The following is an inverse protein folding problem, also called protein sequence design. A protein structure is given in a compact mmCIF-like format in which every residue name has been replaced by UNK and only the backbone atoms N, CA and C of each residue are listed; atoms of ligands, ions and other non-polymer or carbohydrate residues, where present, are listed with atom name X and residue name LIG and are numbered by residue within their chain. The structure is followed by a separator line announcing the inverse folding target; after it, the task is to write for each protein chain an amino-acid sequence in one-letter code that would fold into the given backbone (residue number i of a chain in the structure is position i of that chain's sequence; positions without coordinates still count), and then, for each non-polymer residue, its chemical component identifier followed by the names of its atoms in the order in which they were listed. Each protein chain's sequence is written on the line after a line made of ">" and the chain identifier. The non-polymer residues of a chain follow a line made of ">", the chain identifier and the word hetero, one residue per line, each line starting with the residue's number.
data_IF_478316576995
#
_entry.id   IF_478316576995
#
_cell.length_a   1.000
_cell.length_b   1.000
_cell.length_c   1.000
_cell.angle_alpha   90.00
_cell.angle_beta   90.00
_cell.angle_gamma   90.00
#
_symmetry.space_group_name_H-M   'P 1'
#
loop_
_entity.id
_entity.type
_entity.pdbx_description
1 polymer ?
#
# COMPACT_ATOMS: atom_id res chain seq x y z
N UNK A 1 9.18 7.03 1.83
CA UNK A 1 9.35 5.88 2.76
C UNK A 1 10.00 5.16 3.11
N UNK A 2 10.43 5.12 4.42
CA UNK A 2 11.83 4.33 5.34
C UNK A 2 11.99 3.16 4.76
N UNK A 3 12.92 1.92 4.78
CA UNK A 3 12.91 1.13 5.21
C UNK A 3 14.31 0.89 5.19
N UNK A 4 14.67 0.07 6.44
CA UNK A 4 16.26 0.26 7.33
C UNK A 4 16.09 -1.42 7.38
N UNK A 5 17.61 -1.59 7.28
CA UNK A 5 18.53 -2.76 7.10
C UNK A 5 19.59 -3.32 8.35
N UNK A 6 20.15 -4.23 8.18
CA UNK A 6 21.24 -4.38 9.29
C UNK A 6 22.23 -3.48 9.18
N UNK A 7 22.83 -2.75 8.40
CA UNK A 7 24.09 -1.94 8.15
C UNK A 7 23.24 -0.35 8.64
N UNK A 8 22.20 -0.54 9.06
CA UNK A 8 21.63 1.05 9.54
C UNK A 8 21.94 0.89 11.19
N UNK A 9 21.75 -0.09 11.88
CA UNK A 9 22.17 -0.41 13.49
C UNK A 9 23.62 -0.30 13.29
N UNK A 10 24.10 -0.41 13.16
CA UNK A 10 25.94 -0.22 13.63
C UNK A 10 26.43 0.79 14.08
N UNK A 11 25.57 2.01 14.53
CA UNK A 11 26.35 3.10 14.74
C UNK A 11 25.85 2.98 16.25
N UNK A 12 24.46 2.02 16.65
CA UNK A 12 24.14 1.71 17.77
C UNK A 12 24.89 0.86 18.91
N UNK A 13 24.80 1.02 20.17
CA UNK A 13 24.80 0.26 21.53
C UNK A 13 24.27 -0.25 22.29
N UNK A 14 24.37 -2.21 22.52
CA UNK A 14 23.51 -2.76 23.23
C UNK A 14 24.39 -2.80 24.73
N UNK A 15 23.70 -3.74 25.34
CA UNK A 15 24.46 -3.91 27.06
C UNK A 15 25.23 -4.62 26.96
N UNK A 16 25.72 -5.42 26.05
CA UNK A 16 26.80 -6.50 26.43
C UNK A 16 28.15 -5.31 26.91
N UNK A 17 28.89 -5.95 27.83
CA UNK A 17 30.23 -5.30 28.36
C UNK A 17 31.15 -5.04 27.89
N UNK A 18 31.87 -5.84 26.46
CA UNK A 18 32.89 -5.98 25.53
C UNK A 18 32.56 -4.85 24.46
N UNK A 19 32.58 -3.47 24.19
CA UNK A 19 32.32 -3.07 22.67
C UNK A 19 30.82 -3.21 22.19
N UNK A 20 30.22 -3.12 22.90
CA UNK A 20 28.59 -2.32 22.91
C UNK A 20 27.98 -2.21 21.05
N UNK A 21 28.74 -2.80 20.29
CA UNK A 21 28.29 -1.88 19.07
C UNK A 21 27.65 -3.34 18.39
N UNK A 22 25.93 -2.95 17.95
CA UNK A 22 25.67 -3.70 16.96
C UNK A 22 26.13 -4.40 15.89
N UNK A 23 26.34 -5.85 15.54
CA UNK A 23 26.74 -6.45 14.49
C UNK A 23 25.68 -6.84 13.47
N UNK A 24 26.18 -6.88 12.21
CA UNK A 24 25.56 -7.64 10.88
C UNK A 24 25.57 -9.34 11.57
N UNK A 25 24.28 -9.58 10.31
CA UNK A 25 24.24 -11.02 10.69
C UNK A 25 25.08 -12.13 10.76
N UNK A 26 26.03 -12.05 9.96
CA UNK A 26 27.19 -12.91 9.73
C UNK A 26 27.89 -13.16 11.16
N UNK A 27 28.39 -12.01 11.56
CA UNK A 27 29.18 -11.98 12.96
C UNK A 27 28.43 -12.71 14.01
N UNK A 28 26.70 -12.54 14.22
CA UNK A 28 26.17 -13.20 15.25
C UNK A 28 26.41 -14.30 15.01
N UNK A 29 26.37 -14.95 13.63
CA UNK A 29 25.88 -16.36 13.49
C UNK A 29 27.28 -17.19 13.26
N UNK A 30 28.51 -16.19 13.08
CA UNK A 30 29.94 -17.11 13.85
C UNK A 30 29.93 -17.07 15.50
N UNK A 31 29.43 -16.13 16.16
CA UNK A 31 29.61 -15.95 17.66
C UNK A 31 28.41 -17.63 17.99
N UNK A 32 27.45 -17.31 17.62
CA UNK A 32 26.43 -18.53 17.67
C UNK A 32 26.89 -20.06 17.70
N UNK A 33 27.96 -20.06 16.19
CA UNK A 33 28.66 -21.52 15.92
C UNK A 33 29.70 -21.46 16.90
N UNK A 34 30.31 -20.21 17.66
CA UNK A 34 31.28 -20.44 18.57
C UNK A 34 31.35 -20.73 20.15
N UNK A 35 29.84 -20.21 19.99
CA UNK A 35 28.99 -21.10 21.41
C UNK A 35 28.28 -22.42 21.45
N UNK A 36 28.86 -22.65 20.17
CA UNK A 36 28.49 -24.32 20.17
C UNK A 36 29.76 -24.86 19.67
N UNK A 37 30.83 -25.01 19.79
CA UNK A 37 32.10 -25.26 19.44
C UNK A 37 31.88 -25.74 18.52
N UNK A 38 31.59 -25.39 17.12
CA UNK A 38 31.35 -25.53 15.87
C UNK A 38 32.75 -25.18 15.23
N UNK A 39 33.91 -26.40 14.47
CA UNK A 39 34.77 -25.81 13.77
C UNK A 39 34.67 -24.58 12.83
N UNK A 40 36.00 -23.98 12.77
CA UNK A 40 35.75 -22.48 11.95
C UNK A 40 35.44 -22.81 10.66
N UNK A 41 35.97 -24.11 10.20
CA UNK A 41 35.99 -24.90 8.39
C UNK A 41 34.60 -25.16 8.33
N UNK A 42 33.75 -25.53 9.19
CA UNK A 42 32.42 -25.70 9.24
C UNK A 42 31.20 -24.40 9.49
N UNK A 43 31.85 -23.13 10.01
CA UNK A 43 31.14 -21.90 9.91
C UNK A 43 31.01 -21.51 8.69
N UNK A 44 29.55 -20.57 8.90
CA UNK A 44 29.02 -20.29 7.75
C UNK A 44 28.43 -18.97 7.89
N UNK A 45 28.53 -17.74 6.88
CA UNK A 45 27.48 -16.67 7.44
C UNK A 45 26.07 -16.53 7.34
N UNK A 46 25.67 -17.92 7.50
CA UNK A 46 24.01 -17.84 7.11
C UNK A 46 23.47 -17.88 9.08
N UNK A 47 23.02 -16.97 9.27
CA UNK A 47 22.29 -16.26 10.51
C UNK A 47 21.10 -17.89 10.92
N UNK A 48 20.64 -17.98 9.93
CA UNK A 48 19.28 -18.71 9.91
C UNK A 48 19.60 -20.81 10.37
N UNK A 49 20.77 -20.57 9.42
CA UNK A 49 21.21 -21.94 9.89
C UNK A 49 21.94 -21.93 11.42
N UNK A 50 22.88 -21.11 11.90
CA UNK A 50 23.80 -20.80 12.72
C UNK A 50 22.86 -20.97 14.30
N UNK A 51 21.50 -20.74 13.66
CA UNK A 51 20.35 -20.15 14.92
C UNK A 51 19.90 -21.33 14.99
N UNK A 52 19.11 -22.07 14.18
CA UNK A 52 19.04 -23.89 14.09
C UNK A 52 19.70 -24.43 14.71
N UNK A 53 21.31 -24.38 14.17
CA UNK A 53 22.12 -25.58 15.16
C UNK A 53 22.23 -25.10 16.50
N UNK A 54 22.38 -23.99 16.85
CA UNK A 54 22.11 -23.92 18.42
C UNK A 54 21.07 -23.83 19.36
N UNK A 55 19.47 -23.63 18.50
CA UNK A 55 17.88 -23.90 19.26
C UNK A 55 18.54 -25.50 19.10
N UNK A 56 19.29 -26.48 18.45
CA UNK A 56 19.17 -28.08 18.17
C UNK A 56 20.07 -28.18 19.68
N UNK A 57 20.97 -27.24 20.07
CA UNK A 57 21.87 -28.14 21.04
C UNK A 57 21.77 -27.41 22.40
N UNK A 58 21.12 -26.45 22.47
CA UNK A 58 20.54 -25.44 23.91
C UNK A 58 19.13 -25.03 24.13
N UNK A 59 18.32 -25.29 22.90
CA UNK A 59 16.89 -24.93 23.11
C UNK A 59 16.51 -23.56 22.84
N UNK A 60 14.97 -23.25 22.94
CA UNK A 60 14.64 -22.07 22.74
C UNK A 60 15.27 -20.95 23.55
N UNK A 61 14.70 -21.05 25.08
CA UNK A 61 15.15 -20.14 25.89
C UNK A 61 16.61 -19.36 25.61
N UNK A 62 17.93 -19.97 25.86
CA UNK A 62 18.90 -20.19 25.35
C UNK A 62 19.17 -19.05 24.40
N UNK A 63 18.41 -19.01 22.95
CA UNK A 63 18.70 -18.24 21.60
C UNK A 63 17.82 -17.17 21.91
N UNK A 64 16.90 -16.86 22.47
CA UNK A 64 15.73 -16.10 22.82
C UNK A 64 16.97 -14.89 23.81
N UNK A 65 17.39 -15.94 24.85
CA UNK A 65 18.76 -14.67 25.96
C UNK A 65 19.68 -14.13 25.20
N UNK A 66 20.30 -15.36 24.52
CA UNK A 66 20.76 -14.22 23.51
C UNK A 66 20.89 -13.36 22.08
N UNK A 67 19.85 -13.74 21.67
CA UNK A 67 19.65 -12.17 20.96
C UNK A 67 18.87 -10.97 21.40
N UNK A 68 18.31 -11.48 22.86
CA UNK A 68 17.90 -10.14 23.72
C UNK A 68 19.26 -8.92 24.14
N UNK A 69 19.89 -9.91 25.05
CA UNK A 69 21.38 -9.68 24.93
C UNK A 69 22.03 -8.82 23.80
N UNK A 70 21.66 -9.30 22.25
CA UNK A 70 22.28 -8.81 21.38
C UNK A 70 21.52 -7.47 20.45
N UNK A 71 20.04 -7.40 20.90
CA UNK A 71 19.36 -6.77 20.32
C UNK A 71 18.81 -5.38 20.93
N UNK A 72 18.99 -5.76 22.17
CA UNK A 72 18.18 -4.85 23.30
C UNK A 72 19.09 -3.42 22.97
N UNK A 73 18.49 -2.21 22.64
CA UNK A 73 19.32 -1.17 22.80
C UNK A 73 19.38 -0.06 24.06
N UNK A 74 20.82 -0.12 23.99
CA UNK A 74 21.22 1.20 25.29
C UNK A 74 21.42 2.22 24.50
N UNK A 75 21.96 2.78 23.90
CA UNK A 75 21.67 3.85 23.02
C UNK A 75 22.38 3.88 21.68
N UNK A 76 21.78 5.46 20.85
CA UNK A 76 21.51 5.44 19.32
C UNK A 76 22.64 6.73 18.98
N UNK A 77 23.49 6.45 18.06
CA UNK A 77 24.04 7.45 17.20
C UNK A 77 23.20 8.62 16.85
N UNK A 78 24.04 9.66 16.85
CA UNK A 78 23.63 11.18 16.25
C UNK A 78 22.72 10.77 15.17
N UNK A 79 23.43 10.29 14.78
CA UNK A 79 22.75 10.27 12.64
C UNK A 79 21.49 9.31 13.00
N UNK A 80 21.44 8.43 14.20
CA UNK A 80 20.24 7.48 13.81
C UNK A 80 19.13 8.26 14.70
N UNK A 81 19.15 9.24 15.28
CA UNK A 81 18.40 9.97 16.28
C UNK A 81 17.87 11.06 15.01
N UNK A 82 18.69 11.59 14.15
CA UNK A 82 18.57 12.92 13.38
C UNK A 82 17.38 12.16 12.43
N UNK A 83 17.87 10.88 11.70
CA UNK A 83 17.02 10.45 10.77
C UNK A 83 15.18 10.03 11.29
N UNK A 84 15.35 10.03 12.36
CA UNK A 84 13.98 9.56 13.51
C UNK A 84 13.00 11.02 13.30
N UNK A 85 13.87 12.01 13.39
CA UNK A 85 13.33 13.54 13.27
C UNK A 85 12.43 13.92 11.58
N UNK A 86 12.71 13.44 10.90
CA UNK A 86 12.00 13.38 9.38
C UNK A 86 10.76 12.85 9.36
N UNK A 87 9.87 13.83 8.57
CA UNK A 87 8.41 13.10 8.30
C UNK A 87 7.89 11.96 7.77
N UNK A 88 8.28 10.70 7.79
CA UNK A 88 8.15 9.69 7.17
C UNK A 88 6.77 9.29 7.22
N UNK A 89 6.05 9.20 6.02
CA UNK A 89 4.94 8.20 5.64
C UNK A 89 4.70 7.22 6.23
N UNK A 90 5.61 6.27 7.00
CA UNK A 90 5.77 4.97 7.08
C UNK A 90 7.00 4.67 7.21
N UNK A 91 7.44 3.99 8.47
CA UNK A 91 9.02 3.11 8.68
C UNK A 91 8.68 1.67 8.18
N UNK A 92 9.41 0.99 7.79
CA UNK A 92 9.90 -0.48 7.49
C UNK A 92 11.53 -0.65 7.91
N UNK A 93 10.92 -1.59 8.81
CA UNK A 93 12.61 -2.93 8.83
C UNK A 93 12.59 -3.68 8.88
N UNK A 94 13.78 -4.35 8.47
CA UNK A 94 14.53 -5.83 8.21
C UNK A 94 14.69 -6.13 9.72
N UNK A 95 14.94 -5.22 10.38
CA UNK A 95 15.86 -5.51 11.94
C UNK A 95 15.08 -6.31 12.61
N UNK A 96 15.65 -6.59 14.06
CA UNK A 96 14.87 -7.48 14.98
C UNK A 96 14.75 -6.17 16.42
N UNK A 97 15.79 -5.08 15.82
CA UNK A 97 16.09 -3.80 16.87
C UNK A 97 15.05 -2.80 16.81
N UNK A 98 14.73 -1.73 17.75
CA UNK A 98 14.14 -1.05 17.72
C UNK A 98 14.52 0.55 18.01
N UNK A 99 15.50 0.78 16.93
CA UNK A 99 16.41 1.58 16.46
C UNK A 99 15.59 2.88 16.23
N UNK A 100 14.95 2.85 15.07
CA UNK A 100 13.98 3.78 14.73
C UNK A 100 12.51 4.43 16.03
N UNK A 101 12.11 3.34 17.13
CA UNK A 101 11.37 3.53 17.51
C UNK A 101 11.67 4.43 19.08
N UNK A 102 13.38 4.08 19.02
CA UNK A 102 14.19 4.71 20.11
C UNK A 102 14.32 6.04 19.37
N UNK A 103 14.82 6.46 18.27
CA UNK A 103 15.24 7.98 17.60
C UNK A 103 13.54 8.56 17.83
N UNK A 104 12.70 8.07 17.37
CA UNK A 104 11.37 8.92 17.22
C UNK A 104 11.40 9.47 18.83
N UNK A 105 11.78 8.70 20.05
CA UNK A 105 11.15 8.63 20.98
C UNK A 105 12.28 9.94 21.81
N UNK A 106 13.61 9.93 21.50
CA UNK A 106 14.63 10.89 21.74
C UNK A 106 14.04 12.18 20.90
N UNK A 107 13.22 12.20 19.91
CA UNK A 107 12.69 13.64 19.47
C UNK A 107 11.63 14.06 19.95
N UNK A 108 11.24 13.35 20.98
CA UNK A 108 9.67 13.30 21.90
C UNK A 108 8.56 12.69 20.43
N UNK A 109 8.94 12.38 19.80
CA UNK A 109 7.37 11.36 19.05
C UNK A 109 7.25 9.97 19.23
N UNK A 110 6.08 9.66 19.12
CA UNK A 110 6.24 7.99 19.09
C UNK A 110 5.81 7.21 17.37
N UNK A 111 6.60 6.45 18.37
CA UNK A 111 6.16 5.07 16.54
C UNK A 111 6.31 3.77 17.14
N UNK A 112 5.22 3.14 17.24
CA UNK A 112 4.73 2.30 17.41
C UNK A 112 5.61 1.23 16.89
N UNK A 113 6.15 0.00 17.75
CA UNK A 113 6.71 -1.23 17.13
C UNK A 113 5.45 -1.92 16.71
N UNK A 114 5.19 -2.37 14.83
CA UNK A 114 4.16 -4.10 15.37
C UNK A 114 5.10 -4.51 13.88
N UNK A 115 4.52 -6.02 14.03
CA UNK A 115 4.71 -7.06 13.45
C UNK A 115 4.06 -7.39 12.26
N UNK A 116 4.51 -8.20 11.10
CA UNK A 116 3.12 -8.85 10.33
C UNK A 116 2.12 -9.15 10.80
N UNK A 117 2.29 -9.70 11.65
CA UNK A 117 0.87 -10.91 12.43
C UNK A 117 0.12 -9.84 13.07
N UNK A 118 0.54 -8.12 13.46
CA UNK A 118 -0.26 -6.99 14.58
C UNK A 118 -1.64 -7.51 13.42
N UNK A 119 -2.87 -6.91 14.33
CA UNK A 119 -4.01 -6.00 12.99
C UNK A 119 -3.84 -4.56 12.64
N UNK A 120 -3.32 -5.05 11.20
CA UNK A 120 -3.57 -3.36 10.73
C UNK A 120 -3.91 -2.05 11.27
N UNK A 121 -5.73 -2.66 11.23
CA UNK A 121 -6.58 -1.99 11.40
C UNK A 121 -6.11 -0.60 13.36
N UNK A 122 -5.61 -1.44 13.88
CA UNK A 122 -5.50 -0.73 15.53
C UNK A 122 -4.92 0.50 15.19
N UNK A 123 -3.90 0.18 14.31
CA UNK A 123 -2.66 1.46 13.69
C UNK A 123 -3.34 2.47 13.20
N UNK A 124 -4.20 2.77 12.60
CA UNK A 124 -4.86 3.61 11.34
C UNK A 124 -4.60 4.78 11.56
N UNK A 125 -4.49 5.96 12.81
CA UNK A 125 -3.58 6.68 12.83
C UNK A 125 -2.63 7.14 13.71
N UNK A 126 -1.50 6.11 13.86
CA UNK A 126 -0.79 6.00 14.40
C UNK A 126 0.43 5.90 13.68
N UNK A 127 1.84 6.63 14.09
CA UNK A 127 3.13 6.74 13.58
C UNK A 127 3.44 5.04 13.60
N UNK A 128 3.91 4.47 12.53
CA UNK A 128 4.06 2.72 12.89
C UNK A 128 5.54 2.74 12.16
N UNK A 129 6.46 1.67 13.13
CA UNK A 129 7.68 0.67 12.28
C UNK A 129 7.19 -0.71 12.26
N UNK A 130 6.97 -1.03 10.94
CA UNK A 130 6.58 -2.53 10.67
C UNK A 130 7.67 -3.36 10.76
N UNK A 131 8.19 -4.02 11.59
CA UNK A 131 8.99 -4.81 11.45
C UNK A 131 8.66 -6.52 10.50
N UNK A 132 9.13 -6.52 9.48
CA UNK A 132 9.08 -7.72 8.33
C UNK A 132 9.57 -8.77 9.11
N UNK A 133 10.23 -8.59 9.37
CA UNK A 133 10.89 -9.99 10.14
C UNK A 133 10.95 -10.49 11.65
N UNK A 134 9.74 -9.23 12.31
CA UNK A 134 9.96 -9.83 13.98
C UNK A 134 10.66 -8.58 14.71
N UNK A 135 10.21 -8.43 15.92
CA UNK A 135 11.13 -7.38 17.02
C UNK A 135 11.18 -8.50 17.75
N UNK A 136 12.34 -7.54 18.47
CA UNK A 136 12.86 -8.06 19.78
C UNK A 136 11.85 -8.16 20.85
N UNK A 137 11.54 -7.29 21.34
CA UNK A 137 10.38 -7.07 22.39
C UNK A 137 9.55 -7.78 22.46
N UNK A 138 9.02 -8.39 21.38
CA UNK A 138 8.09 -9.77 21.06
C UNK A 138 8.23 -10.90 21.06
N UNK A 139 10.09 -11.24 20.65
CA UNK A 139 10.32 -12.82 21.13
C UNK A 139 10.16 -13.51 21.92
N UNK A 140 9.92 -14.54 21.90
CA UNK A 140 9.01 -15.61 23.03
C UNK A 140 9.31 -16.97 22.26
N UNK A 141 8.94 -17.90 23.25
CA UNK A 141 9.04 -19.53 22.58
C UNK A 141 7.70 -19.35 21.43
N UNK A 142 6.56 -18.36 21.91
CA UNK A 142 5.12 -18.79 21.25
C UNK A 142 5.49 -17.97 19.73
N UNK A 143 6.26 -16.47 19.62
CA UNK A 143 6.71 -15.86 18.62
C UNK A 143 8.31 -16.71 17.38
N UNK A 144 8.63 -17.53 17.92
CA UNK A 144 9.98 -17.65 17.75
C UNK A 144 9.60 -18.72 16.11
N UNK A 145 9.84 -18.45 15.11
CA UNK A 145 9.49 -19.49 14.44
C UNK A 145 8.13 -19.42 13.65
N UNK A 146 6.97 -18.29 13.90
CA UNK A 146 5.95 -17.73 13.57
C UNK A 146 6.38 -16.36 13.48
N UNK A 147 5.75 -15.36 14.17
CA UNK A 147 6.26 -13.64 13.69
C UNK A 147 7.38 -13.12 13.56
N UNK A 148 8.38 -14.03 13.95
CA UNK A 148 9.69 -14.19 14.55
C UNK A 148 10.80 -15.04 13.24
N UNK A 149 11.01 -13.97 12.15
CA UNK A 149 11.71 -15.27 11.27
C UNK A 149 13.30 -15.19 11.35
N UNK A 150 13.68 -16.69 11.83
CA UNK A 150 14.82 -16.93 12.48
C UNK A 150 15.57 -17.74 11.97
N UNK A 151 15.15 -18.92 11.45
CA UNK A 151 15.37 -20.00 11.33
C UNK A 151 14.63 -20.44 9.41
N UNK A 152 15.04 -20.99 8.78
CA UNK A 152 14.86 -21.78 7.81
C UNK A 152 13.52 -21.78 8.04
N UNK A 153 12.82 -22.62 8.87
CA UNK A 153 11.44 -22.68 8.86
C UNK A 153 10.60 -21.64 8.91
N UNK A 154 10.57 -20.55 9.49
CA UNK A 154 10.17 -19.32 9.29
C UNK A 154 10.08 -18.07 8.36
N UNK A 155 11.39 -18.86 7.35
CA UNK A 155 11.49 -17.96 5.91
C UNK A 155 10.86 -18.72 4.90
N UNK A 156 10.52 -20.10 5.34
CA UNK A 156 9.73 -20.68 4.19
C UNK A 156 8.11 -20.55 4.32
N UNK A 157 7.60 -20.03 5.54
CA UNK A 157 5.97 -19.78 5.70
C UNK A 157 5.54 -19.18 4.55
N UNK A 158 4.52 -18.77 4.11
CA UNK A 158 3.49 -18.28 2.72
C UNK A 158 3.00 -17.52 3.43
N UNK A 159 2.70 -17.33 4.78
CA UNK A 159 1.64 -16.48 5.26
C UNK A 159 2.16 -15.11 5.29
N UNK A 160 3.10 -14.49 5.53
CA UNK A 160 3.53 -13.05 5.53
C UNK A 160 2.47 -12.55 4.02
N UNK A 161 2.65 -12.69 2.73
CA UNK A 161 1.63 -12.40 2.12
C UNK A 161 0.51 -12.06 2.25
N UNK A 162 -0.49 -12.73 2.78
CA UNK A 162 -1.58 -12.67 3.30
C UNK A 162 -1.96 -11.80 4.31
N UNK A 163 -1.12 -11.31 4.99
CA UNK A 163 -1.10 -10.06 6.13
C UNK A 163 -1.93 -9.08 5.87
N UNK A 164 -2.38 -8.30 6.31
CA UNK A 164 -3.15 -6.74 6.50
C UNK A 164 -1.73 -5.89 6.26
N UNK A 165 -0.68 -6.16 6.94
CA UNK A 165 0.60 -4.87 6.79
C UNK A 165 1.36 -5.48 5.86
N UNK A 166 1.37 -6.72 4.97
CA UNK A 166 2.07 -6.60 3.42
C UNK A 166 1.30 -6.25 3.02
N UNK A 167 -0.13 -6.42 2.83
CA UNK A 167 -1.03 -5.41 1.71
C UNK A 167 -1.21 -3.98 1.82
N UNK A 168 -0.31 -3.24 3.05
CA UNK A 168 -0.62 -1.91 3.03
C UNK A 168 1.36 -1.45 2.45
N UNK A 169 1.94 -2.37 3.15
CA UNK A 169 3.62 -2.24 2.39
C UNK A 169 3.45 -2.29 0.85
N UNK A 170 2.74 -3.32 0.23
CA UNK A 170 2.59 -3.21 -1.18
C UNK A 170 2.26 -1.83 -1.73
N UNK A 171 1.01 -1.39 -0.89
CA UNK A 171 0.27 0.22 -1.74
C UNK A 171 1.33 1.12 -1.30
N UNK A 172 1.92 1.06 0.01
CA UNK A 172 2.75 1.99 0.20
C UNK A 172 3.94 2.39 -1.18
N UNK A 173 4.75 1.32 -1.20
CA UNK A 173 5.35 1.18 -2.32
C UNK A 173 4.58 1.70 -3.58
N UNK A 174 3.31 1.66 -3.74
CA UNK A 174 3.25 1.93 -4.96
C UNK A 174 2.71 3.76 -5.08
N UNK A 175 2.50 3.92 -3.54
CA UNK A 175 2.01 5.74 -3.55
C UNK A 175 2.86 6.26 -3.47
N UNK A 176 3.86 6.18 -2.42
CA UNK A 176 5.12 6.81 -2.20
C UNK A 176 5.59 7.79 -3.45
N UNK A 177 6.35 8.89 -3.28
CA UNK A 177 7.18 9.53 -4.33
C UNK A 177 8.64 8.71 -4.31
N UNK A 178 8.76 8.37 -2.75
CA UNK A 178 10.59 8.26 -2.95
C UNK A 178 10.14 6.95 -1.75
N UNK A 179 10.73 5.83 -2.22
CA UNK A 179 11.64 4.93 -1.32
C UNK A 179 13.16 4.94 -0.76
N UNK A 180 13.67 4.62 0.37
CA UNK A 180 14.80 4.78 1.00
C UNK A 180 15.19 3.54 1.52
N UNK A 181 16.15 3.02 0.94
CA UNK A 181 16.78 1.70 1.34
C UNK A 181 17.97 1.97 2.45
N UNK A 182 17.98 1.92 3.81
CA UNK A 182 19.38 2.93 4.47
C UNK A 182 20.00 1.63 5.00
N UNK A 183 21.13 1.07 4.78
CA UNK A 183 21.75 -0.17 5.21
C UNK A 183 21.39 -1.49 5.01
N UNK A 184 20.40 -1.51 3.73
CA UNK A 184 20.07 -2.83 3.90
C UNK A 184 20.67 -3.45 1.93
N UNK A 185 21.33 -5.03 2.47
CA UNK A 185 21.63 -5.58 1.05
C UNK A 185 21.45 -6.54 0.33
N UNK A 186 19.58 -6.91 0.71
CA UNK A 186 18.69 -7.25 0.48
C UNK A 186 18.92 -9.06 -0.40
N UNK A 187 20.30 -9.54 0.13
CA UNK A 187 20.55 -10.70 -0.39
C UNK A 187 19.73 -11.70 0.45
N UNK A 188 18.87 -11.41 1.73
CA UNK A 188 18.88 -13.05 2.31
C UNK A 188 17.12 -12.56 1.85
N UNK A 189 16.60 -11.69 1.34
CA UNK A 189 15.42 -11.22 1.53
C UNK A 189 14.51 -11.26 0.01
N UNK A 190 14.68 -12.57 -0.36
CA UNK A 190 13.90 -12.77 -1.87
C UNK A 190 12.40 -12.67 -2.13
N UNK A 191 11.89 -12.32 -0.70
CA UNK A 191 10.07 -11.95 -0.44
C UNK A 191 9.85 -10.67 -1.40
N UNK A 192 10.95 -9.65 -0.28
CA UNK A 192 10.93 -8.42 -0.92
C UNK A 192 11.71 -7.68 -2.32
N UNK A 193 12.67 -8.66 -2.90
CA UNK A 193 13.11 -8.49 -4.20
C UNK A 193 11.96 -8.98 -4.94
N UNK A 194 11.26 -10.39 -5.07
CA UNK A 194 10.36 -10.11 -6.01
C UNK A 194 9.18 -9.29 -5.89
N UNK A 195 8.88 -8.31 -4.93
CA UNK A 195 8.03 -7.70 -4.74
C UNK A 195 8.54 -6.09 -5.71
N UNK A 196 9.71 -5.92 -5.31
CA UNK A 196 10.51 -4.46 -6.24
C UNK A 196 10.39 -5.33 -7.67
N UNK A 197 10.38 -6.29 -7.80
CA UNK A 197 10.65 -6.63 -9.46
C UNK A 197 9.63 -6.22 -10.24
N UNK A 198 8.46 -6.88 -9.67
CA UNK A 198 6.82 -7.07 -10.28
C UNK A 198 6.32 -6.09 -9.52
N UNK A 199 6.77 -4.73 -9.16
CA UNK A 199 5.93 -3.50 -9.18
C UNK A 199 6.39 -2.53 -10.23
N UNK A 200 5.74 -2.35 -11.03
CA UNK A 200 6.25 -1.34 -12.52
C UNK A 200 6.42 0.15 -11.80
N UNK A 201 7.05 0.45 -12.15
CA UNK A 201 8.09 2.23 -12.29
C UNK A 201 8.31 2.39 -10.57
N UNK A 202 8.56 1.66 -10.06
CA UNK A 202 9.23 1.63 -8.83
C UNK A 202 10.71 1.98 -8.30
N UNK A 203 11.49 1.12 -9.74
CA UNK A 203 12.91 1.52 -9.83
C UNK A 203 13.47 2.84 -9.75
N UNK A 204 12.15 3.96 -10.13
CA UNK A 204 12.39 5.00 -10.28
C UNK A 204 12.57 6.07 -9.38
N UNK A 205 11.75 5.18 -8.40
CA UNK A 205 11.68 5.99 -7.14
C UNK A 205 12.59 5.43 -5.91
N UNK A 206 13.22 4.24 -6.33
CA UNK A 206 14.00 3.17 -5.41
C UNK A 206 15.21 4.10 -4.89
N UNK A 207 15.81 4.07 -3.85
CA UNK A 207 17.36 4.45 -3.23
C UNK A 207 17.72 4.03 -2.34
N UNK A 208 18.76 3.15 -2.50
CA UNK A 208 19.47 1.91 -1.86
C UNK A 208 20.73 3.14 -1.46
N UNK A 209 21.03 3.53 0.15
CA UNK A 209 21.94 4.23 0.77
C UNK A 209 22.52 3.34 1.42
N UNK A 210 24.08 3.25 0.80
CA UNK A 210 25.12 2.70 0.96
C UNK A 210 26.01 2.93 1.27
N UNK A 211 27.06 2.14 1.62
CA UNK A 211 28.61 2.89 2.57
C UNK A 211 29.23 4.00 1.31
N UNK A 212 30.17 4.14 1.55
CA UNK A 212 30.63 5.46 0.28
C UNK A 212 32.01 4.42 0.05
N UNK A 213 32.49 3.27 0.51
CA UNK A 213 33.31 2.57 0.33
C UNK A 213 32.94 0.57 -0.59
N UNK A 214 31.74 1.11 -0.69
CA UNK A 214 30.98 0.04 -1.67
C UNK A 214 31.52 -0.33 -2.82
N UNK A 215 31.58 -1.56 -3.15
CA UNK A 215 32.40 -1.93 -4.37
C UNK A 215 31.54 -1.99 -5.69
N UNK A 216 31.55 -1.80 -6.92
CA UNK A 216 30.49 -1.68 -7.66
C UNK A 216 29.85 -2.99 -7.83
N UNK A 217 30.53 -4.15 -7.59
CA UNK A 217 29.81 -5.20 -7.91
C UNK A 217 28.74 -5.89 -6.67
N UNK A 218 29.29 -5.46 -5.75
CA UNK A 218 28.18 -5.76 -4.45
C UNK A 218 26.54 -4.49 -4.89
N UNK A 219 26.97 -3.88 -5.46
CA UNK A 219 25.81 -2.75 -6.34
C UNK A 219 24.97 -3.27 -6.78
N UNK A 220 26.03 -4.21 -8.31
CA UNK A 220 24.76 -4.52 -8.80
C UNK A 220 23.52 -5.06 -9.20
N UNK A 221 23.48 -5.83 -8.14
CA UNK A 221 22.00 -6.04 -7.96
C UNK A 221 21.03 -5.27 -7.35
N UNK A 222 21.73 -4.22 -6.50
CA UNK A 222 20.59 -3.28 -5.95
C UNK A 222 20.30 -2.40 -7.36
N UNK A 223 21.42 -1.81 -8.25
CA UNK A 223 20.75 -1.37 -9.63
C UNK A 223 19.88 -1.56 -10.80
N UNK A 224 19.39 -3.32 -10.30
CA UNK A 224 18.53 -3.64 -11.31
C UNK A 224 16.59 -3.55 -10.61
N UNK A 225 17.10 -2.89 -9.14
CA UNK A 225 16.12 -2.70 -8.54
C UNK A 225 15.76 -1.30 -8.00
N UNK A 226 16.77 -0.27 -8.14
CA UNK A 226 16.72 1.30 -7.95
C UNK A 226 17.75 1.79 -8.29
N UNK A 227 18.19 2.90 -7.54
CA UNK A 227 19.55 3.91 -7.47
C UNK A 227 20.18 4.03 -6.35
N UNK A 228 20.99 3.22 -6.25
CA UNK A 228 22.56 3.09 -5.79
C UNK A 228 23.13 4.67 -5.31
N UNK A 229 23.42 5.43 -3.71
CA UNK A 229 23.69 6.07 -3.37
C UNK A 229 24.81 6.07 -2.42
N UNK A 230 26.04 5.90 -2.91
CA UNK A 230 27.42 5.86 -2.01
C UNK A 230 27.71 7.19 -1.26
N UNK A 231 26.30 7.10 -0.24
CA UNK A 231 26.42 8.32 1.06
C UNK A 231 26.72 8.00 2.56
N UNK A 232 26.81 6.82 2.81
CA UNK A 232 26.22 6.06 4.12
C UNK A 232 25.20 6.93 4.78
N UNK A 233 24.94 6.53 5.84
CA UNK A 233 24.01 6.92 6.65
C UNK A 233 24.07 8.05 6.62
N UNK A 234 24.83 8.69 7.41
CA UNK A 234 25.64 9.84 7.66
C UNK A 234 25.57 11.18 6.33
N UNK A 235 25.84 10.50 5.59
CA UNK A 235 25.67 11.67 4.07
C UNK A 235 24.43 11.82 3.37
N UNK A 236 23.32 10.55 3.76
CA UNK A 236 22.12 10.41 3.67
C UNK A 236 21.47 11.77 4.68
N UNK A 237 21.60 11.73 6.20
CA UNK A 237 21.33 12.39 6.94
C UNK A 237 21.97 13.82 6.70
N UNK A 238 22.32 14.24 6.01
CA UNK A 238 23.16 15.51 6.12
C UNK A 238 22.18 16.14 4.62
N UNK A 239 21.86 15.28 3.76
CA UNK A 239 20.89 15.76 2.57
C UNK A 239 20.07 15.98 2.68
N UNK A 240 19.36 15.18 3.86
CA UNK A 240 17.60 15.09 4.03
C UNK A 240 17.53 16.22 4.73
N UNK A 241 18.77 17.24 5.94
CA UNK A 241 18.53 18.10 6.81
C UNK A 241 18.27 19.44 5.46
N UNK A 242 18.87 18.72 4.14
CA UNK A 242 18.83 20.27 3.19
C UNK A 242 17.86 20.47 2.65
N UNK A 243 16.78 19.25 2.85
CA UNK A 243 15.08 19.15 2.19
C UNK A 243 14.25 20.00 3.33
N UNK A 244 13.25 21.03 2.90
CA UNK A 244 12.53 21.76 3.54
C UNK A 244 11.50 20.78 3.96
N UNK A 245 11.21 20.52 5.44
CA UNK A 245 10.23 20.09 5.65
C UNK A 245 8.70 20.30 5.73
N UNK A 246 8.06 19.73 4.86
CA UNK A 246 6.91 20.28 4.68
C UNK A 246 5.71 19.01 5.87
N UNK A 247 5.33 20.13 6.68
CA UNK A 247 4.48 18.90 7.98
C UNK A 247 3.46 18.70 7.05
N UNK A 248 3.82 16.97 6.99
CA UNK A 248 2.47 16.58 6.51
C UNK A 248 1.86 15.60 7.58
N UNK A 249 0.60 15.72 7.82
CA UNK A 249 -0.17 14.93 9.03
C UNK A 249 0.22 13.56 8.48
N UNK A 250 -0.02 12.72 9.80
CA UNK A 250 0.12 11.40 9.14
C UNK A 250 -0.80 10.98 8.46
N UNK A 251 -0.68 9.85 7.34
CA UNK A 251 -1.82 9.99 6.75
C UNK A 251 -2.71 8.76 6.82
N UNK A 252 -3.80 9.03 7.20
CA UNK A 252 -5.15 8.05 7.78
C UNK A 252 -4.62 6.58 6.53
N UNK A 253 -4.43 5.50 6.73
CA UNK A 253 -4.73 4.54 6.18
C UNK A 253 -6.00 3.69 6.50
N UNK A 254 -6.52 3.98 5.17
CA UNK A 254 -7.60 3.43 4.65
C UNK A 254 -7.37 1.91 3.78
N UNK A 255 -8.44 0.95 4.42
CA UNK A 255 -8.59 -0.87 3.81
C UNK A 255 -9.81 -1.02 3.39
N UNK A 256 -10.90 -0.09 3.27
CA UNK A 256 -12.05 -0.16 2.63
C UNK A 256 -12.15 0.86 1.32
N UNK A 257 -11.94 1.99 2.03
CA UNK A 257 -12.57 3.18 1.20
C UNK A 257 -11.02 3.36 0.45
N UNK A 258 -11.00 3.70 -1.25
CA UNK A 258 -9.65 3.40 -1.91
C UNK A 258 -9.92 5.39 -2.33
N UNK A 259 -8.61 5.95 -2.49
CA UNK A 259 -8.74 6.89 -3.80
C UNK A 259 -8.28 6.76 -4.86
N UNK A 260 -9.05 6.89 -6.06
CA UNK A 260 -9.05 6.23 -7.20
C UNK A 260 -7.53 7.13 -7.95
N UNK A 261 -6.44 6.23 -8.40
CA UNK A 261 -5.21 6.89 -9.13
C UNK A 261 -5.38 7.33 -10.18
N UNK A 262 -4.55 8.38 -10.59
CA UNK A 262 -4.66 9.47 -11.96
C UNK A 262 -3.42 9.15 -12.45
N UNK A 263 -2.96 8.30 -13.45
CA UNK A 263 -1.42 8.07 -13.89
C UNK A 263 -1.63 8.84 -15.77
N UNK A 264 -0.42 9.81 -15.67
CA UNK A 264 -0.23 10.40 -16.63
C UNK A 264 0.41 9.60 -17.41
N UNK A 265 1.01 8.90 -17.63
CA UNK A 265 1.77 7.99 -18.63
C UNK A 265 1.19 7.12 -19.14
N UNK A 266 1.40 6.92 -20.89
CA UNK A 266 0.77 6.34 -21.48
C UNK A 266 0.63 4.72 -21.46
N UNK A 267 -0.32 4.39 -21.11
CA UNK A 267 -0.37 2.90 -21.04
C UNK A 267 -0.07 1.85 -22.33
N UNK A 268 0.80 0.65 -22.29
CA UNK A 268 0.52 -0.08 -23.59
C UNK A 268 -0.65 -0.42 -23.60
N UNK A 269 -0.97 -0.33 -24.89
CA UNK A 269 -2.13 -0.91 -25.22
C UNK A 269 -2.51 -2.37 -25.86
N UNK A 270 -3.00 -3.16 -24.90
CA UNK A 270 -3.12 -4.46 -24.46
C UNK A 270 -4.13 -4.83 -25.26
N UNK A 271 -4.70 -5.59 -26.50
CA UNK A 271 -5.98 -6.44 -26.92
C UNK A 271 -6.53 -7.15 -25.76
N UNK A 272 -5.67 -7.31 -24.92
CA UNK A 272 -5.96 -9.00 -23.39
C UNK A 272 -6.87 -7.72 -22.04
N UNK A 273 -6.31 -6.51 -22.17
CA UNK A 273 -7.42 -5.59 -21.21
C UNK A 273 -8.79 -5.04 -21.60
N UNK A 274 -8.87 -4.98 -23.23
CA UNK A 274 -10.21 -4.72 -23.46
C UNK A 274 -11.05 -5.91 -23.75
N UNK A 275 -10.63 -7.21 -23.89
CA UNK A 275 -11.43 -8.36 -23.62
C UNK A 275 -11.84 -8.93 -22.55
N UNK A 276 -10.52 -8.29 -21.50
CA UNK A 276 -11.11 -8.91 -19.64
C UNK A 276 -11.80 -7.71 -19.35
N UNK A 277 -11.76 -6.71 -20.01
CA UNK A 277 -13.01 -5.59 -19.97
C UNK A 277 -14.77 -6.17 -20.26
N UNK A 278 -14.84 -6.84 -21.45
CA UNK A 278 -15.77 -7.06 -22.16
C UNK A 278 -16.07 -8.68 -21.55
N UNK A 279 -15.60 -9.07 -21.41
CA UNK A 279 -15.81 -10.61 -20.91
C UNK A 279 -16.08 -10.48 -19.64
N UNK A 280 -14.81 -9.90 -18.30
CA UNK A 280 -14.70 -10.26 -17.11
C UNK A 280 -15.30 -9.14 -16.16
N UNK A 281 -15.75 -8.14 -17.46
CA UNK A 281 -15.96 -6.53 -16.15
C UNK A 281 -14.75 -6.13 -15.51
N UNK A 282 -13.23 -6.37 -15.87
CA UNK A 282 -12.34 -6.44 -15.39
C UNK A 282 -11.93 -4.91 -15.98
N UNK A 283 -11.87 -3.66 -15.06
CA UNK A 283 -11.50 -2.59 -15.85
C UNK A 283 -10.24 -2.31 -15.46
N UNK A 284 -9.30 -1.55 -16.70
CA UNK A 284 -7.88 -1.23 -16.14
C UNK A 284 -8.05 0.33 -15.57
N UNK A 285 -7.89 0.74 -14.94
CA UNK A 285 -8.07 2.20 -14.38
C UNK A 285 -6.77 2.81 -15.18
N UNK A 286 -5.46 2.45 -15.39
CA UNK A 286 -4.66 3.64 -16.33
C UNK A 286 -5.41 3.60 -17.71
N UNK A 287 -5.69 2.46 -17.91
CA UNK A 287 -6.22 3.16 -19.68
C UNK A 287 -7.57 3.72 -19.53
N UNK A 288 -8.20 3.13 -18.70
CA UNK A 288 -9.85 4.42 -18.10
C UNK A 288 -8.77 5.83 -18.22
N UNK A 289 -8.18 5.96 -17.21
CA UNK A 289 -8.02 7.31 -16.70
C UNK A 289 -6.88 7.61 -18.18
N UNK A 290 -6.70 7.10 -18.70
CA UNK A 290 -5.56 7.95 -20.06
C UNK A 290 -6.40 7.94 -21.27
N UNK A 291 -7.59 7.19 -21.38
CA UNK A 291 -8.51 7.48 -22.09
C UNK A 291 -9.79 8.26 -21.93
N UNK A 292 -10.00 8.65 -20.66
CA UNK A 292 -10.61 9.78 -20.63
C UNK A 292 -10.18 11.32 -21.19
N UNK A 293 -8.75 11.09 -21.35
CA UNK A 293 -7.95 12.26 -21.66
C UNK A 293 -7.49 12.59 -22.94
N UNK A 294 -7.53 11.09 -23.49
CA UNK A 294 -7.23 11.10 -24.97
C UNK A 294 -8.23 10.65 -25.98
N UNK A 295 -9.96 11.05 -25.67
CA UNK A 295 -10.74 9.63 -25.87
C UNK A 295 -10.70 9.45 -27.79
N UNK A 296 -10.75 10.48 -28.54
CA UNK A 296 -10.43 10.50 -29.72
C UNK A 296 -9.01 9.76 -30.14
N UNK A 297 -7.99 9.67 -29.98
CA UNK A 297 -6.47 8.75 -30.11
C UNK A 297 -6.59 7.41 -29.56
N UNK A 298 -7.22 6.93 -28.22
CA UNK A 298 -7.29 6.23 -27.42
C UNK A 298 -8.39 5.55 -26.95
N UNK A 299 -9.27 5.38 -27.63
CA UNK A 299 -10.69 4.73 -27.28
C UNK A 299 -10.52 3.14 -26.38
N UNK A 300 -10.89 3.51 -25.37
CA UNK A 300 -10.67 2.24 -24.24
C UNK A 300 -12.30 2.66 -23.85
N UNK A 301 -12.83 3.61 -23.25
CA UNK A 301 -14.29 4.01 -22.54
C UNK A 301 -14.97 4.90 -23.64
N UNK A 302 -16.32 4.61 -23.57
CA UNK A 302 -17.33 5.42 -23.95
C UNK A 302 -18.39 6.51 -23.08
N UNK A 303 -18.05 7.10 -23.54
CA UNK A 303 -18.27 8.78 -22.62
C UNK A 303 -19.87 8.96 -22.48
N UNK A 304 -20.55 8.32 -21.47
CA UNK A 304 -22.23 8.55 -21.21
C UNK A 304 -22.84 9.70 -21.15
N UNK A 305 -23.68 10.38 -21.68
CA UNK A 305 -23.81 11.55 -21.65
C UNK A 305 -24.40 12.10 -20.21
N UNK A 306 -24.33 10.77 -19.59
CA UNK A 306 -25.40 10.69 -18.10
C UNK A 306 -24.57 11.20 -17.21
N UNK A 307 -22.74 11.03 -17.34
CA UNK A 307 -21.67 11.33 -16.72
C UNK A 307 -21.51 12.96 -16.49
N UNK A 308 -21.99 13.46 -17.45
CA UNK A 308 -21.44 14.80 -17.20
C UNK A 308 -23.56 15.47 -16.27
N UNK A 309 -24.12 14.84 -16.96
CA UNK A 309 -25.54 15.26 -15.66
C UNK A 309 -24.80 15.15 -13.76
N UNK A 310 -24.32 14.14 -13.86
CA UNK A 310 -23.75 13.36 -12.27
C UNK A 310 -22.68 14.39 -12.32
N UNK A 311 -22.09 14.95 -12.58
CA UNK A 311 -20.97 15.55 -12.71
C UNK A 311 -21.24 17.37 -11.98
N UNK A 312 -22.03 17.72 -12.90
CA UNK A 312 -22.92 18.72 -12.82
C UNK A 312 -23.71 18.95 -12.01
N UNK A 313 -24.81 17.63 -11.05
CA UNK A 313 -25.28 17.42 -10.51
C UNK A 313 -24.57 17.84 -9.00
N UNK A 314 -23.57 17.38 -8.94
CA UNK A 314 -22.20 17.33 -7.42
C UNK A 314 -21.85 18.55 -7.68
N UNK A 315 -21.50 19.12 -8.90
CA UNK A 315 -20.90 20.44 -8.99
C UNK A 315 -21.66 22.06 -7.88
N UNK A 316 -22.80 21.64 -8.53
CA UNK A 316 -24.05 21.89 -7.64
C UNK A 316 -24.73 21.63 -6.21
N UNK A 317 -24.18 20.96 -5.73
CA UNK A 317 -24.00 20.22 -4.26
C UNK A 317 -25.02 19.63 -3.92
N UNK A 318 -25.62 18.59 -5.14
CA UNK A 318 -26.33 17.50 -4.62
C UNK A 318 -25.64 16.78 -3.62
N UNK A 319 -26.58 15.98 -2.45
CA UNK A 319 -25.79 15.39 -1.51
C UNK A 319 -25.70 13.75 -1.64
N UNK A 320 -27.33 13.53 -2.59
CA UNK A 320 -27.20 12.25 -2.83
C UNK A 320 -27.49 12.03 -4.25
N UNK A 321 -27.26 11.29 -4.63
CA UNK A 321 -27.21 10.46 -6.21
C UNK A 321 -27.25 8.68 -6.20
N UNK A 322 -28.30 8.42 -6.71
CA UNK A 322 -28.45 7.01 -6.92
C UNK A 322 -28.30 6.69 -8.80
N UNK A 323 -27.17 5.54 -8.85
CA UNK A 323 -26.92 5.36 -10.52
C UNK A 323 -27.55 3.75 -10.78
N UNK A 324 -28.24 3.78 -11.33
CA UNK A 324 -29.49 2.36 -11.81
C UNK A 324 -28.72 1.87 -12.60
N UNK A 325 -28.59 0.64 -13.15
CA UNK A 325 -28.35 -0.38 -14.52
C UNK A 325 -28.97 -1.74 -14.06
N UNK A 326 -29.27 -2.17 -15.37
CA UNK A 326 -29.27 -3.66 -15.23
C UNK A 326 -27.53 -4.67 -15.43
N UNK A 327 -27.51 -5.58 -15.34
CA UNK A 327 -26.60 -6.82 -15.20
C UNK A 327 -25.52 -6.25 -16.75
N UNK A 328 -24.62 -5.93 -16.64
CA UNK A 328 -23.94 -6.00 -17.93
C UNK A 328 -23.84 -4.60 -18.34
N UNK A 329 -24.39 -3.31 -18.03
CA UNK A 329 -24.33 -2.17 -18.77
C UNK A 329 -23.70 -0.92 -18.12
N UNK A 330 -22.33 -1.73 -17.97
CA UNK A 330 -21.38 -0.78 -17.65
C UNK A 330 -21.56 0.24 -16.39
N UNK A 331 -22.37 0.13 -15.21
CA UNK A 331 -22.14 0.60 -13.93
C UNK A 331 -21.17 1.09 -13.53
N UNK A 332 -19.94 -0.16 -13.46
CA UNK A 332 -18.74 -0.16 -12.34
C UNK A 332 -17.58 0.75 -13.26
N UNK A 333 -18.02 0.43 -14.79
CA UNK A 333 -16.94 1.44 -15.78
C UNK A 333 -17.46 2.86 -15.40
N UNK A 334 -18.97 3.32 -15.50
CA UNK A 334 -19.21 4.70 -15.15
C UNK A 334 -19.00 4.79 -14.01
N UNK A 335 -18.90 4.57 -12.76
CA UNK A 335 -18.74 5.60 -11.56
C UNK A 335 -17.03 5.12 -11.36
N UNK A 336 -16.25 4.72 -12.04
CA UNK A 336 -14.43 5.11 -12.12
C UNK A 336 -14.79 5.78 -12.87
N UNK A 337 -15.44 6.13 -13.88
CA UNK A 337 -14.89 7.33 -14.71
C UNK A 337 -15.56 8.53 -14.20
N UNK A 338 -16.46 8.25 -13.30
CA UNK A 338 -16.91 9.30 -12.58
C UNK A 338 -15.83 9.60 -11.49
N UNK A 339 -15.52 8.74 -10.91
CA UNK A 339 -14.53 9.01 -9.81
C UNK A 339 -12.82 9.78 -10.11
N UNK A 340 -12.60 9.28 -11.33
CA UNK A 340 -11.29 10.56 -12.06
C UNK A 340 -11.95 11.03 -12.30
N UNK A 341 -12.88 11.74 -13.37
CA UNK A 341 -13.16 13.14 -13.61
C UNK A 341 -13.56 14.16 -12.25
N UNK A 342 -13.96 13.39 -11.52
CA UNK A 342 -14.02 14.24 -10.08
C UNK A 342 -12.47 14.79 -9.52
N UNK A 343 -11.81 13.68 -9.36
CA UNK A 343 -10.36 13.98 -8.99
C UNK A 343 -9.68 15.00 -9.86
N UNK A 344 -9.88 14.66 -10.95
CA UNK A 344 -9.76 15.92 -12.16
C UNK A 344 -9.78 17.41 -12.10
N UNK A 345 -10.97 17.63 -11.38
CA UNK A 345 -11.88 18.91 -10.90
C UNK A 345 -11.64 19.42 -9.22
N UNK A 346 -10.50 18.34 -8.66
CA UNK A 346 -9.85 18.48 -7.70
C UNK A 346 -10.97 18.47 -6.64
N UNK A 347 -11.59 17.39 -6.82
CA UNK A 347 -12.65 16.78 -5.47
C UNK A 347 -12.28 15.73 -4.88
N UNK A 348 -12.04 15.96 -3.67
CA UNK A 348 -12.07 14.39 -2.50
C UNK A 348 -12.42 13.25 -3.06
N UNK A 349 -12.45 11.98 -3.59
CA UNK A 349 -13.24 11.24 -3.68
C UNK A 349 -12.51 10.08 -3.56
N UNK A 350 -13.43 9.25 -2.52
CA UNK A 350 -13.63 8.05 -1.77
C UNK A 350 -14.54 7.20 -2.36
N UNK A 351 -14.01 5.57 -2.97
CA UNK A 351 -14.76 4.48 -3.16
C UNK A 351 -14.78 3.34 -2.50
N UNK A 352 -15.32 2.70 -2.32
CA UNK A 352 -15.52 1.61 -1.32
C UNK A 352 -15.76 0.29 -2.18
N UNK A 353 -14.83 -0.07 -1.91
CA UNK A 353 -13.85 -1.32 -2.38
C UNK A 353 -14.68 -2.91 -1.73
N UNK A 354 -14.24 -2.88 -0.33
CA UNK A 354 -14.75 -3.43 -0.03
C UNK A 354 -15.70 -3.39 1.56
N UNK A 355 -16.68 -4.02 2.05
CA UNK A 355 -17.71 -4.01 2.28
C UNK A 355 -17.20 -4.91 3.88
N UNK A 356 -17.12 -3.96 4.99
CA UNK A 356 -16.52 -4.61 6.43
C UNK A 356 -17.45 -3.72 7.39
N UNK A 357 -17.76 -3.97 8.73
CA UNK A 357 -18.02 -3.59 9.88
C UNK A 357 -16.76 -2.47 10.18
N UNK A 358 -15.64 -2.13 10.04
CA UNK A 358 -14.60 -2.03 9.83
C UNK A 358 -14.93 -0.13 9.07
N UNK A 359 -15.15 -0.77 8.26
CA UNK A 359 -15.73 0.56 7.14
C UNK A 359 -16.21 1.48 7.65
N UNK A 360 -16.86 1.37 8.35
CA UNK A 360 -17.41 2.36 9.47
C UNK A 360 -16.60 4.07 10.30
N UNK A 361 -15.51 2.88 10.44
CA UNK A 361 -14.73 4.06 10.93
C UNK A 361 -13.68 4.70 10.19
N UNK A 362 -13.69 4.01 8.85
CA UNK A 362 -12.90 4.80 7.96
C UNK A 362 -13.98 6.22 7.66
N UNK A 363 -15.60 5.86 7.51
CA UNK A 363 -16.43 6.16 7.16
C UNK A 363 -16.59 7.96 8.07
N UNK A 364 -16.63 7.38 9.46
CA UNK A 364 -16.29 8.17 10.55
C UNK A 364 -15.22 9.51 9.76
N UNK A 365 -13.83 8.39 10.00
CA UNK A 365 -13.02 9.65 9.63
C UNK A 365 -13.45 10.30 8.58
N UNK A 366 -13.67 9.95 7.48
CA UNK A 366 -13.92 11.04 5.84
C UNK A 366 -14.29 11.59 6.34
N UNK A 367 -15.94 11.62 7.00
CA UNK A 367 -16.64 12.84 7.39
C UNK A 367 -16.56 13.53 8.32
N UNK A 368 -15.49 13.31 9.26
CA UNK A 368 -15.38 13.98 10.74
C UNK A 368 -13.77 15.34 9.91
N UNK A 369 -12.93 14.68 9.31
CA UNK A 369 -11.79 15.72 8.92
C UNK A 369 -11.66 16.24 7.70
N UNK A 370 -12.68 16.25 7.19
CA UNK A 370 -12.37 16.76 6.12
C UNK A 370 -13.89 18.04 5.84
N UNK A 371 -13.46 19.25 5.35
CA UNK A 371 -14.42 20.64 5.20
C UNK A 371 -14.55 21.17 3.60
N UNK A 372 -13.59 20.08 3.07
CA UNK A 372 -13.41 20.14 1.28
C UNK A 372 -14.23 19.27 0.55
N UNK A 373 -15.14 19.69 -0.02
CA UNK A 373 -15.99 18.71 -1.06
C UNK A 373 -15.92 17.40 -1.61
N UNK A 374 -15.90 16.55 -0.79
CA UNK A 374 -16.05 15.21 -0.98
C UNK A 374 -17.16 14.47 -1.26
N UNK A 375 -16.66 13.42 -2.41
CA UNK A 375 -17.63 12.74 -2.83
C UNK A 375 -17.32 11.18 -2.91
N UNK A 376 -18.50 10.42 -2.01
CA UNK A 376 -18.20 9.10 -1.61
C UNK A 376 -19.16 8.20 -2.03
N UNK A 377 -18.45 6.83 -2.74
CA UNK A 377 -18.97 6.41 -4.28
C UNK A 377 -19.15 4.73 -3.58
N UNK A 378 -20.12 4.03 -3.48
CA UNK A 378 -20.58 2.92 -2.95
C UNK A 378 -21.38 2.40 -4.28
N UNK A 379 -21.11 1.01 -4.29
CA UNK A 379 -21.74 -0.12 -5.65
C UNK A 379 -22.44 -1.07 -4.51
N UNK A 380 -23.10 -1.40 -5.55
CA UNK A 380 -24.26 -2.53 -4.28
C UNK A 380 -24.52 -2.32 -2.94
N UNK A 381 -25.17 -0.85 -2.99
CA UNK A 381 -26.20 -0.45 -1.99
C UNK A 381 -26.45 -1.02 -0.64
N UNK A 382 -27.50 -2.06 -1.67
CA UNK A 382 -28.60 -2.78 -0.88
C UNK A 382 -27.81 -3.99 0.04
N UNK A 383 -26.09 -4.10 -0.14
CA UNK A 383 -25.30 -4.68 0.81
C UNK A 383 -24.80 -4.12 1.49
N UNK A 384 -24.66 -2.97 1.59
CA UNK A 384 -24.07 -2.12 2.27
C UNK A 384 -24.87 -1.21 3.74
N UNK A 385 -26.38 -1.73 3.81
CA UNK A 385 -27.20 -1.07 5.00
C UNK A 385 -26.50 -0.54 5.98
N UNK A 386 -25.77 -1.15 6.86
CA UNK A 386 -25.25 -0.93 7.93
C UNK A 386 -24.32 0.20 7.85
N UNK A 387 -23.41 0.75 7.21
CA UNK A 387 -23.14 1.66 6.69
C UNK A 387 -23.79 2.55 6.28
N UNK A 388 -24.77 2.55 5.36
CA UNK A 388 -25.63 3.67 4.83
C UNK A 388 -26.20 4.06 6.18
N UNK A 389 -27.00 3.41 7.22
CA UNK A 389 -27.02 4.21 8.38
C UNK A 389 -26.55 4.83 9.05
N UNK A 390 -25.55 4.61 8.96
CA UNK A 390 -23.97 5.35 9.40
C UNK A 390 -24.25 6.66 8.85
N UNK A 391 -23.82 6.99 7.26
CA UNK A 391 -23.77 7.76 6.75
C UNK A 391 -25.19 8.92 6.87
N UNK A 392 -26.63 8.33 6.77
CA UNK A 392 -27.80 9.18 7.33
C UNK A 392 -27.60 10.05 8.14
N UNK A 393 -26.64 9.34 9.64
CA UNK A 393 -26.38 10.19 10.59
C UNK A 393 -25.45 11.72 10.46
N UNK A 394 -24.85 11.55 9.10
CA UNK A 394 -23.74 13.07 9.04
C UNK A 394 -24.42 13.59 8.43
N UNK A 395 -24.73 15.22 8.84
CA UNK A 395 -25.78 16.09 8.16
C UNK A 395 -24.20 16.97 7.44
N UNK A 396 -23.50 16.64 6.41
CA UNK A 396 -22.61 17.63 6.24
C UNK A 396 -22.98 17.78 4.75
N UNK A 397 -22.70 19.18 4.13
CA UNK A 397 -22.90 19.91 3.35
C UNK A 397 -21.90 20.21 2.02
N UNK A 398 -21.40 19.62 2.57
CA UNK A 398 -19.57 19.24 1.39
C UNK A 398 -19.48 17.83 1.28
N UNK A 399 -20.40 16.68 1.32
CA UNK A 399 -20.12 15.80 1.24
C UNK A 399 -21.18 14.82 0.24
N UNK A 400 -20.96 14.59 -0.82
CA UNK A 400 -22.10 14.10 -2.06
C UNK A 400 -21.37 12.53 -2.02
N UNK A 401 -22.92 11.99 -1.68
CA UNK A 401 -22.91 10.58 -1.96
C UNK A 401 -23.63 9.98 -2.91
N UNK A 402 -22.66 9.39 -3.57
CA UNK A 402 -22.96 8.91 -5.04
C UNK A 402 -23.39 7.28 -4.68
N UNK A 403 -24.60 6.37 -4.79
CA UNK A 403 -24.67 5.31 -4.60
C UNK A 403 -24.85 4.60 -5.90
N UNK A 404 -24.82 3.31 -6.08
CA UNK A 404 -25.47 2.52 -7.11
C UNK A 404 -25.75 1.04 -6.64
N UNK A 405 -27.03 0.54 -7.92
CA UNK A 405 -27.65 -0.67 -7.29
C UNK A 405 -28.07 -1.20 -8.72
N UNK A 406 -28.02 -2.26 -8.81
CA UNK A 406 -29.07 -2.98 -9.93
C UNK A 406 -30.40 -2.41 -9.92
N UNK A 407 -31.07 -2.39 -11.39
CA UNK A 407 -32.69 -1.70 -10.66
C UNK A 407 -34.26 -2.84 -10.12
N UNK A 408 -33.55 -4.06 -9.87
CA UNK A 408 -34.70 -4.74 -9.23
C UNK A 408 -34.04 -4.86 -7.89
N UNK A 409 -33.14 -5.04 -7.86
CA UNK A 409 -32.71 -4.43 -6.18
C UNK A 409 -32.69 -3.31 -5.58
N UNK A 410 -33.09 -2.54 -6.41
CA UNK A 410 -32.36 -1.21 -5.87
C UNK A 410 -34.80 -1.08 -5.56
N UNK A 411 -35.44 -1.46 -6.45
CA UNK A 411 -36.68 -2.00 -6.30
C UNK A 411 -37.52 -1.94 -4.72
N UNK A 412 -36.44 -3.09 -4.14
CA UNK A 412 -36.46 -3.75 -2.73
C UNK A 412 -35.81 -2.57 -1.61
N UNK A 413 -34.86 -2.56 -1.91
CA UNK A 413 -34.31 -1.55 -0.67
C UNK A 413 -34.60 0.11 -1.12
N UNK A 414 -35.06 0.39 -1.73
CA UNK A 414 -34.91 2.28 -1.93
C UNK A 414 -36.11 2.45 -0.86
N UNK A 415 -36.98 2.23 -0.37
CA UNK A 415 -37.74 2.48 0.50
C UNK A 415 -36.85 2.67 1.88
N UNK A 416 -36.07 1.59 2.22
CA UNK A 416 -35.38 1.55 3.22
C UNK A 416 -34.16 2.50 2.97
N UNK A 417 -33.55 2.86 1.71
CA UNK A 417 -32.66 3.88 1.45
C UNK A 417 -33.23 5.58 1.71
N UNK A 418 -34.30 5.54 1.40
CA UNK A 418 -35.02 6.75 1.50
C UNK A 418 -35.43 7.36 2.90
N UNK A 419 -36.05 5.99 3.88
CA UNK A 419 -36.10 6.13 5.44
C UNK A 419 -34.80 6.77 6.04
N UNK A 420 -33.72 6.27 5.84
CA UNK A 420 -32.10 6.70 5.98
C UNK A 420 -31.68 7.65 5.74
N UNK A 421 -32.11 8.45 4.65
CA UNK A 421 -31.79 9.62 3.95
C UNK A 421 -32.20 10.75 4.05
N UNK A 422 -33.56 10.63 4.67
CA UNK A 422 -34.40 11.83 4.91
C UNK A 422 -34.74 13.01 3.19
N UNK A 423 -33.64 12.82 2.53
CA UNK A 423 -33.59 13.13 1.46
C UNK A 423 -34.01 12.47 0.10
N UNK A 424 -34.94 12.94 -0.82
CA UNK A 424 -35.36 12.09 -2.16
C UNK A 424 -33.84 12.05 -2.93
N UNK A 425 -33.80 10.35 -3.87
CA UNK A 425 -31.91 10.92 -3.92
C UNK A 425 -32.16 11.15 -5.56
N UNK A 426 -31.23 11.91 -6.17
CA UNK A 426 -31.42 12.03 -7.76
C UNK A 426 -30.88 11.17 -8.44
N UNK A 427 -32.07 10.18 -9.22
CA UNK A 427 -31.63 9.22 -9.55
C UNK A 427 -31.44 9.35 -11.44
N UNK A 428 -30.34 8.23 -11.37
CA UNK A 428 -29.49 8.27 -12.84
C UNK A 428 -29.77 6.48 -13.70
N UNK A 429 -30.87 6.29 -14.48
CA UNK A 429 -30.54 5.11 -14.79
C UNK A 429 -29.67 5.05 -16.35
N UNK A 430 -29.02 3.67 -16.27
CA UNK A 430 -27.89 3.77 -17.26
C UNK A 430 -28.14 2.86 -18.28
N UNK A 431 -29.35 2.20 -18.40
CA UNK A 431 -30.06 0.92 -19.14
C UNK A 431 -29.78 1.27 -20.68
N UNK A 432 -30.11 2.20 -21.13
CA UNK A 432 -30.13 2.95 -22.67
C UNK A 432 -29.02 3.67 -22.86
N UNK A 433 -28.27 3.53 -23.92
CA UNK A 433 -27.37 4.18 -24.92
C UNK A 433 -28.21 4.86 -25.80
N UNK A 434 -27.62 6.06 -26.05
CA UNK A 434 -28.10 7.23 -27.09
C UNK A 434 -27.15 6.95 -28.66
N UNK A 435 -28.10 7.05 -29.76
CA UNK A 435 -27.49 7.14 -30.83
C UNK A 435 -25.96 7.00 -30.76
N UNK A 436 -25.25 8.14 -30.69
CA UNK A 436 -24.40 8.80 -30.18
C UNK A 436 -23.46 7.98 -29.42
N UNK A 437 -23.60 7.29 -28.30
CA UNK A 437 -22.91 6.24 -27.49
C UNK A 437 -23.11 5.33 -28.54
N UNK A 438 -23.72 4.84 -28.96
CA UNK A 438 -23.98 3.41 -29.62
C UNK A 438 -23.06 3.76 -30.60
N UNK A 439 -23.04 5.11 -31.65
CA UNK A 439 -21.61 5.08 -32.28
C UNK A 439 -20.13 4.79 -32.02
N UNK A 440 -20.24 5.86 -30.70
CA UNK A 440 -18.87 5.66 -29.86
C UNK A 440 -18.58 4.26 -29.52
N UNK A 441 -19.65 3.71 -28.90
CA UNK A 441 -19.63 2.22 -29.04
C UNK A 441 -18.62 1.38 -30.42
N UNK A 442 -19.22 1.21 -31.37
CA UNK A 442 -18.69 0.51 -32.16
C UNK A 442 -17.39 1.41 -32.50
N UNK A 443 -17.03 2.89 -32.40
CA UNK A 443 -15.77 2.98 -32.86
C UNK A 443 -14.50 2.13 -32.25
N UNK A 444 -15.03 2.49 -30.37
CA UNK A 444 -14.59 1.35 -29.50
C UNK A 444 -13.93 0.30 -29.74
N UNK A 445 -14.64 -1.01 -30.38
CA UNK A 445 -14.85 -1.89 -30.38
C UNK A 445 -14.16 -2.34 -31.82
N UNK A 446 -14.28 -1.43 -32.94
CA UNK A 446 -13.59 -1.61 -34.04
C UNK A 446 -12.17 -0.67 -33.81
N UNK A 447 -11.82 0.05 -33.63
CA UNK A 447 -10.37 0.10 -33.11
C UNK A 447 -9.41 -0.90 -32.06
N UNK A 448 -10.37 -1.27 -31.29
CA UNK A 448 -9.60 -2.21 -30.02
C UNK A 448 -9.76 -3.49 -31.24
N UNK A 449 -9.98 -3.81 -32.79
CA UNK A 449 -10.01 -4.97 -33.44
C UNK A 449 -10.80 -6.25 -33.22
N UNK A 450 -11.95 -5.82 -32.51
CA UNK A 450 -12.68 -7.16 -32.13
C UNK A 450 -13.93 -7.15 -33.12
N UNK A 451 -13.85 -6.14 -33.79
CA UNK A 451 -15.34 -6.14 -35.16
C UNK A 451 -14.36 -5.47 -35.96
N UNK A 452 -14.48 -6.40 -37.48
CA UNK A 452 -14.64 -6.01 -38.22
C UNK A 452 -15.49 -5.93 -39.44
N UNK A 453 -15.75 -4.95 -40.21
CA UNK A 453 -17.06 -4.79 -40.62
C UNK A 453 -16.56 -6.17 -42.11
N UNK A 454 -17.34 -7.23 -42.21
CA UNK A 454 -17.27 -8.55 -43.34
C UNK A 454 -18.08 -7.34 -43.89
N UNK A 455 -16.73 -6.81 -45.09
CA UNK A 455 -17.40 -6.58 -46.76
C UNK A 455 -17.58 -8.02 -47.53
N UNK A 456 -19.08 -8.22 -47.73
CA UNK A 456 -19.55 -9.14 -48.37
C UNK A 456 -20.18 -10.77 -47.67
N UNK A 457 -20.91 -10.47 -47.39
CA UNK A 457 -22.17 -11.81 -47.97
C UNK A 457 -22.78 -11.27 -49.04
N UNK A 458 -22.53 -11.61 -49.91
CA UNK A 458 -23.14 -11.74 -51.23
C UNK A 458 -23.58 -13.24 -51.13
N UNK A 459 -25.18 -13.23 -50.96
CA UNK A 459 -26.10 -14.53 -50.89
C UNK A 459 -25.92 -14.95 -52.30
#
# INVERSE_FOLDING_TARGET
>A
LLLTGAGFSLGAKNYKQDKSAFRIAKYIAHELYNECDVPKENQDDDLRRASQWYIRQYGEDKIIAFLQREFIIKEISPTQKELGNFPWRRCYTLNYDEILERAYLENNKLLSSVTLSDESEQYRTSSVCVHLNGVISQLSRATIDNSFKLTYKSYNKDYIKNTGWWEIFEDDLLLCDAIFFVGCSLQSDTDLIHLLDRTKNIKEKTFFIVGPDENDIDLMQLEDLGTPLKLGTEGFVRELQNVPIINVDIPYTFHHFVTPRITNQKPERKRISFIDLLVKGNVDENLLAYSIKNADSFPYFVFRDKLEVVLQKIQSGCPFIVVLSDLGNGKTLFLKALSICLLEKGKKVFYLERDALSAIDELDYICNQTDDPTVIIIENYADTVNLLKKIGRYKHNHISLVLSERTPAHETAHLFLRDIMLDDPFEIDLNELTDKEVESLIQVVEKNGLWQKRSHFTV
#
